data_IF_186096951822
#
_entry.id   IF_186096951822
#
_cell.length_a   1.000
_cell.length_b   1.000
_cell.length_c   1.000
_cell.angle_alpha   90.00
_cell.angle_beta   90.00
_cell.angle_gamma   90.00
#
_symmetry.space_group_name_H-M   'P 1'
#
loop_
_entity.id
_entity.type
_entity.pdbx_description
1 polymer ?
#
# COMPACT_ATOMS: atom_id res chain seq x y z
N UNK A 1 -30.45 -9.88 22.00
CA UNK A 1 -30.64 -9.50 20.79
C UNK A 1 -28.88 -9.14 21.13
N UNK A 2 -28.38 -10.13 20.27
CA UNK A 2 -26.87 -10.78 20.19
C UNK A 2 -25.94 -9.49 19.49
N UNK A 3 -25.33 -9.15 20.12
CA UNK A 3 -24.00 -7.93 19.18
C UNK A 3 -23.45 -8.86 18.05
N UNK A 4 -23.56 -8.62 16.55
CA UNK A 4 -23.08 -9.08 15.44
C UNK A 4 -21.35 -8.98 15.59
N UNK A 5 -20.34 -10.12 15.11
CA UNK A 5 -19.34 -9.89 15.67
C UNK A 5 -19.30 -9.24 14.47
N UNK A 6 -18.16 -8.22 14.27
CA UNK A 6 -17.44 -7.45 13.33
C UNK A 6 -17.38 -7.83 12.07
N UNK A 7 -16.77 -8.83 12.49
CA UNK A 7 -16.80 -10.01 11.11
C UNK A 7 -17.74 -10.08 10.39
N UNK A 8 -19.24 -10.43 10.83
CA UNK A 8 -20.37 -10.77 10.40
C UNK A 8 -21.06 -9.68 9.86
N UNK A 9 -20.80 -8.37 11.04
CA UNK A 9 -21.49 -7.25 10.08
C UNK A 9 -20.66 -6.47 8.73
N UNK A 10 -19.26 -6.62 8.89
CA UNK A 10 -18.22 -6.65 7.43
C UNK A 10 -18.82 -7.18 6.47
N UNK A 11 -19.01 -8.60 6.46
CA UNK A 11 -19.69 -9.64 5.48
C UNK A 11 -20.93 -9.22 5.09
N UNK A 12 -22.24 -9.01 6.09
CA UNK A 12 -23.13 -8.28 5.96
C UNK A 12 -23.32 -7.25 5.04
N UNK A 13 -22.63 -6.22 5.26
CA UNK A 13 -22.28 -4.69 4.96
C UNK A 13 -21.89 -5.30 3.29
N UNK A 14 -21.06 -5.55 2.82
CA UNK A 14 -20.27 -6.36 1.45
C UNK A 14 -21.31 -6.34 0.86
N UNK A 15 -22.10 -7.35 1.27
CA UNK A 15 -23.28 -7.95 0.54
C UNK A 15 -24.16 -7.52 0.04
N UNK A 16 -24.94 -6.57 1.36
CA UNK A 16 -25.98 -5.61 0.80
C UNK A 16 -25.49 -4.11 0.04
N UNK A 17 -24.23 -3.82 -0.03
CA UNK A 17 -23.93 -2.87 -0.83
C UNK A 17 -23.83 -3.25 -1.83
N UNK A 18 -22.96 -4.84 -2.39
CA UNK A 18 -23.48 -4.76 -3.60
C UNK A 18 -24.37 -5.19 -4.36
N UNK A 19 -25.44 -5.74 -3.85
CA UNK A 19 -27.26 -6.25 -3.83
C UNK A 19 -27.80 -5.08 -4.16
N UNK A 20 -27.34 -3.88 -3.52
CA UNK A 20 -27.94 -2.64 -3.60
C UNK A 20 -27.05 -1.57 -4.96
N UNK A 21 -26.11 -1.84 -5.43
CA UNK A 21 -25.49 -1.36 -6.53
C UNK A 21 -25.92 -2.36 -7.34
N UNK A 22 -26.42 -3.75 -7.86
CA UNK A 22 -26.37 -4.06 -8.80
C UNK A 22 -28.11 -3.69 -8.95
N UNK A 23 -29.12 -3.69 -8.23
CA UNK A 23 -30.23 -2.94 -8.76
C UNK A 23 -30.47 -1.76 -8.96
N UNK A 24 -29.07 -0.92 -8.68
CA UNK A 24 -29.35 0.52 -9.19
C UNK A 24 -28.85 0.07 -10.70
N UNK A 25 -27.90 -0.35 -10.62
CA UNK A 25 -27.48 -0.92 -12.18
C UNK A 25 -28.53 -1.08 -13.61
N UNK A 26 -29.36 -2.07 -12.64
CA UNK A 26 -30.82 -2.73 -13.41
C UNK A 26 -31.43 -1.72 -13.64
N UNK A 27 -31.70 -0.63 -12.96
CA UNK A 27 -32.64 0.62 -13.21
C UNK A 27 -32.14 1.64 -13.95
N UNK A 28 -30.82 1.69 -13.21
CA UNK A 28 -30.39 3.13 -13.86
C UNK A 28 -29.63 2.76 -15.72
N UNK A 29 -29.16 1.62 -15.67
CA UNK A 29 -28.26 1.07 -16.71
C UNK A 29 -28.84 0.13 -17.35
N UNK A 30 -29.83 -0.64 -17.20
CA UNK A 30 -30.80 -1.67 -17.94
C UNK A 30 -29.89 -2.93 -17.72
N UNK A 31 -28.55 -3.07 -17.08
CA UNK A 31 -27.73 -3.66 -16.91
C UNK A 31 -27.79 -4.51 -15.55
N UNK A 32 -28.04 -6.11 -15.78
CA UNK A 32 -28.19 -7.01 -14.05
C UNK A 32 -26.81 -7.47 -14.36
N UNK A 33 -25.90 -7.77 -13.16
CA UNK A 33 -24.74 -8.71 -12.93
C UNK A 33 -25.61 -10.07 -12.51
N UNK A 34 -24.78 -10.84 -12.80
CA UNK A 34 -24.83 -12.37 -12.15
C UNK A 34 -24.93 -12.60 -10.43
N UNK A 35 -25.30 -13.32 -9.66
CA UNK A 35 -25.11 -13.55 -8.36
C UNK A 35 -23.45 -13.99 -7.83
N UNK A 36 -22.70 -14.70 -9.04
CA UNK A 36 -21.79 -14.85 -8.64
C UNK A 36 -20.69 -14.03 -8.66
N UNK A 37 -21.16 -12.51 -9.94
CA UNK A 37 -20.00 -11.87 -9.74
C UNK A 37 -20.05 -10.97 -8.43
N UNK A 38 -21.31 -10.48 -8.30
CA UNK A 38 -22.11 -10.07 -6.81
C UNK A 38 -21.34 -10.71 -5.80
N UNK A 39 -21.10 -11.65 -5.72
CA UNK A 39 -20.06 -13.05 -4.94
C UNK A 39 -19.16 -12.75 -4.47
N UNK A 40 -18.44 -12.78 -5.61
CA UNK A 40 -16.85 -12.65 -5.31
C UNK A 40 -16.66 -11.12 -5.34
N UNK A 41 -17.14 -10.09 -5.92
CA UNK A 41 -16.87 -8.46 -5.33
C UNK A 41 -17.06 -8.89 -4.01
N UNK A 42 -18.37 -8.97 -3.51
CA UNK A 42 -18.54 -8.85 -2.28
C UNK A 42 -17.48 -9.57 -1.30
N UNK A 43 -17.04 -10.33 -1.76
CA UNK A 43 -15.90 -11.39 -0.72
C UNK A 43 -14.60 -10.97 -1.48
N UNK A 44 -14.31 -9.90 -2.11
CA UNK A 44 -12.91 -9.15 -2.29
C UNK A 44 -12.47 -7.98 -1.74
N UNK A 45 -14.01 -7.00 -1.87
CA UNK A 45 -14.41 -6.34 -0.87
C UNK A 45 -14.23 -6.36 0.88
N UNK A 46 -14.70 -8.03 1.11
CA UNK A 46 -14.48 -7.99 2.45
C UNK A 46 -13.13 -8.31 2.97
N UNK A 47 -12.40 -9.24 2.10
CA UNK A 47 -11.11 -9.25 2.04
C UNK A 47 -10.27 -7.94 2.19
N UNK A 48 -10.18 -6.97 1.51
CA UNK A 48 -9.44 -5.65 1.14
C UNK A 48 -10.47 -5.21 2.72
N UNK A 49 -11.32 -4.99 3.06
CA UNK A 49 -11.99 -4.12 4.63
C UNK A 49 -11.15 -4.82 5.53
N UNK A 50 -10.98 -6.39 5.70
CA UNK A 50 -10.88 -7.11 6.87
C UNK A 50 -9.03 -6.88 7.20
N UNK A 51 -8.55 -6.72 6.20
CA UNK A 51 -7.01 -6.38 5.91
C UNK A 51 -6.72 -4.79 6.28
N UNK A 52 -7.63 -3.72 5.88
CA UNK A 52 -7.27 -2.61 6.09
C UNK A 52 -7.90 -2.34 7.29
N UNK A 53 -9.01 -2.66 8.12
CA UNK A 53 -9.60 -2.51 9.63
C UNK A 53 -9.38 -3.64 10.40
N UNK A 54 -8.28 -4.28 10.36
CA UNK A 54 -7.54 -5.22 10.86
C UNK A 54 -8.43 -6.33 11.72
N UNK A 55 -9.89 -6.75 11.14
CA UNK A 55 -10.95 -7.37 11.72
C UNK A 55 -10.17 -8.59 11.91
N UNK A 56 -9.71 -9.29 10.81
CA UNK A 56 -9.58 -10.66 11.26
C UNK A 56 -7.80 -10.42 12.09
N UNK A 57 -7.81 -11.63 12.77
CA UNK A 57 -6.78 -11.63 13.93
C UNK A 57 -5.49 -11.17 12.54
N UNK A 58 -4.58 -9.87 12.95
CA UNK A 58 -3.16 -10.04 12.29
C UNK A 58 -2.32 -11.31 12.62
N UNK A 59 -1.91 -11.99 11.50
CA UNK A 59 -0.69 -13.05 11.80
C UNK A 59 0.20 -12.35 13.13
N UNK A 60 0.41 -11.71 13.09
CA UNK A 60 1.41 -10.45 14.34
C UNK A 60 0.90 -10.10 15.34
N UNK A 61 1.36 -9.73 16.57
CA UNK A 61 0.31 -9.36 17.73
C UNK A 61 0.41 -7.68 17.09
N UNK A 62 -0.87 -7.22 17.36
CA UNK A 62 -0.96 -5.34 17.31
C UNK A 62 -0.11 -4.78 18.86
N UNK A 63 1.23 -4.74 18.33
CA UNK A 63 1.35 -3.83 19.85
C UNK A 63 0.76 -1.96 19.50
N UNK A 64 -0.20 -2.45 20.46
CA UNK A 64 -0.74 -1.22 20.72
C UNK A 64 0.15 0.01 21.03
N UNK A 65 1.56 -0.50 20.80
CA UNK A 65 2.44 0.96 21.22
C UNK A 65 1.87 2.04 20.20
N UNK A 66 1.73 3.23 21.02
CA UNK A 66 1.94 4.51 19.76
C UNK A 66 3.12 4.34 18.86
N UNK A 67 3.33 3.82 17.80
CA UNK A 67 4.84 3.61 17.03
C UNK A 67 5.31 5.15 16.91
N UNK A 68 5.89 5.61 17.85
CA UNK A 68 6.62 7.25 16.91
C UNK A 68 7.64 6.12 16.19
N UNK A 69 8.35 6.72 15.16
CA UNK A 69 9.08 6.45 14.47
C UNK A 69 10.25 5.86 15.44
N UNK A 70 10.60 4.90 14.52
CA UNK A 70 11.82 3.98 15.45
C UNK A 70 12.77 3.68 14.70
N UNK A 71 13.86 3.88 15.47
CA UNK A 71 15.52 4.20 15.09
C UNK A 71 15.88 2.58 13.96
N UNK A 72 16.40 3.13 12.88
CA UNK A 72 17.20 1.06 12.71
C UNK A 72 18.41 1.07 13.71
N UNK A 73 18.32 -0.58 14.02
CA UNK A 73 18.84 -1.10 14.98
C UNK A 73 20.04 -1.08 14.40
N UNK A 74 20.71 -1.54 13.68
CA UNK A 74 21.80 -1.54 12.86
C UNK A 74 22.49 -1.74 11.44
N UNK A 75 22.52 0.19 11.45
CA UNK A 75 23.48 0.82 10.74
C UNK A 75 22.73 0.50 8.89
N UNK A 76 21.68 -0.14 9.12
CA UNK A 76 20.80 -0.29 8.09
C UNK A 76 19.81 1.54 7.72
N UNK A 77 20.15 1.59 6.52
CA UNK A 77 19.62 3.10 5.59
C UNK A 77 18.22 2.68 6.00
N UNK A 78 16.93 3.88 5.98
CA UNK A 78 15.82 3.56 5.91
C UNK A 78 15.27 4.54 4.68
N UNK A 79 14.27 3.36 3.73
CA UNK A 79 13.90 4.23 2.64
C UNK A 79 12.49 4.59 2.89
N UNK A 80 11.89 5.76 3.34
CA UNK A 80 10.39 5.70 3.30
C UNK A 80 9.62 6.59 1.90
N UNK A 81 8.49 5.43 1.16
CA UNK A 81 7.84 5.96 0.15
C UNK A 81 6.59 6.18 0.17
N UNK A 82 5.87 6.75 -0.88
CA UNK A 82 4.92 6.81 -0.62
C UNK A 82 4.68 7.45 -2.07
N UNK A 83 3.05 7.42 -2.21
CA UNK A 83 2.44 8.12 -3.29
C UNK A 83 0.92 9.05 -3.55
N UNK A 84 0.90 9.68 -3.79
CA UNK A 84 -0.35 10.35 -3.86
C UNK A 84 -0.77 10.59 -5.51
N UNK A 85 -2.16 10.64 -5.56
CA UNK A 85 -2.61 11.17 -6.94
C UNK A 85 -4.03 12.59 -6.60
N UNK A 86 -3.65 12.70 -7.60
CA UNK A 86 -4.19 14.35 -7.56
C UNK A 86 -4.62 14.47 -9.01
N UNK A 87 -5.47 14.59 -9.50
CA UNK A 87 -6.07 15.40 -11.03
C UNK A 87 -5.55 14.35 -11.95
N UNK A 88 -5.40 12.71 -11.54
CA UNK A 88 -5.07 11.96 -12.90
C UNK A 88 -3.66 12.15 -13.12
N UNK A 89 -2.85 13.03 -11.99
CA UNK A 89 -1.18 12.75 -11.91
C UNK A 89 -0.65 12.13 -10.48
N UNK A 90 0.21 10.98 -10.94
CA UNK A 90 0.74 10.53 -9.67
C UNK A 90 2.02 11.29 -9.27
N UNK A 91 1.70 11.71 -8.00
CA UNK A 91 2.96 12.22 -6.83
C UNK A 91 3.50 10.86 -6.49
N UNK A 92 5.08 10.69 -6.70
CA UNK A 92 5.66 10.26 -5.21
C UNK A 92 6.57 10.71 -4.17
N UNK A 93 7.01 10.68 -3.51
CA UNK A 93 8.17 10.65 -2.96
C UNK A 93 8.88 9.72 -1.97
N UNK A 94 9.91 9.69 -2.05
CA UNK A 94 11.00 8.94 -1.35
C UNK A 94 11.90 9.85 -0.14
N UNK A 95 11.79 9.42 0.51
CA UNK A 95 13.13 10.14 1.53
C UNK A 95 13.85 9.00 2.54
N UNK A 96 15.09 9.00 2.02
CA UNK A 96 16.10 8.38 2.64
C UNK A 96 16.60 8.98 4.11
N UNK A 97 16.52 7.73 4.96
CA UNK A 97 17.15 8.40 6.60
C UNK A 97 18.64 7.80 7.05
N UNK A 98 19.60 8.12 7.49
CA UNK A 98 20.66 7.15 8.01
C UNK A 98 19.89 6.81 9.80
N UNK A 99 20.81 5.74 10.22
CA UNK A 99 21.18 5.32 11.39
C UNK A 99 20.49 6.26 12.85
N UNK A 100 20.82 7.19 12.54
CA UNK A 100 20.19 8.01 13.67
C UNK A 100 18.83 9.17 12.73
N UNK A 101 18.31 8.82 12.20
CA UNK A 101 16.64 9.53 11.68
C UNK A 101 16.79 10.47 10.94
N UNK A 102 18.13 11.19 10.63
CA UNK A 102 18.16 12.50 9.56
C UNK A 102 17.92 11.62 8.33
N UNK A 103 17.33 12.70 8.00
CA UNK A 103 17.18 12.66 6.38
C UNK A 103 18.15 13.10 5.43
N UNK A 104 19.08 12.37 4.96
CA UNK A 104 20.15 12.15 3.62
C UNK A 104 19.86 12.92 2.62
N UNK A 105 18.70 12.31 1.92
CA UNK A 105 18.21 12.70 0.43
C UNK A 105 16.64 12.58 0.58
N UNK A 106 16.52 13.25 -0.11
CA UNK A 106 14.85 13.34 -0.60
C UNK A 106 14.90 13.14 -2.26
N UNK A 107 14.16 12.40 -2.55
CA UNK A 107 13.55 12.39 -4.02
C UNK A 107 12.11 11.94 -4.25
N UNK A 108 11.63 13.33 -4.78
CA UNK A 108 10.44 13.25 -5.40
C UNK A 108 9.99 13.58 -6.85
N UNK A 109 8.74 13.27 -7.66
CA UNK A 109 8.74 14.08 -8.71
C UNK A 109 6.95 13.21 -9.06
N UNK A 110 7.03 13.45 -10.41
CA UNK A 110 5.51 12.95 -10.54
C UNK A 110 5.37 12.68 -12.47
N UNK A 111 4.18 11.69 -12.62
CA UNK A 111 3.67 10.75 -13.70
C UNK A 111 2.30 11.12 -13.94
N UNK A 112 2.15 11.53 -15.33
CA UNK A 112 0.87 11.62 -15.76
C UNK A 112 0.14 10.79 -16.02
N UNK A 113 -0.15 9.87 -14.77
CA UNK A 113 -0.90 8.47 -15.47
C UNK A 113 -2.09 8.03 -14.18
N UNK A 114 -3.14 7.18 -15.13
CA UNK A 114 -4.48 6.97 -14.24
C UNK A 114 -4.46 6.11 -13.63
N UNK A 115 -3.87 5.91 -12.56
CA UNK A 115 -4.05 4.65 -11.79
C UNK A 115 -4.41 4.73 -10.34
N UNK A 116 -4.79 3.45 -10.31
CA UNK A 116 -5.62 3.17 -8.28
C UNK A 116 -3.95 3.23 -7.34
N UNK A 117 -4.69 3.86 -6.03
CA UNK A 117 -4.12 3.96 -5.32
C UNK A 117 -2.59 3.34 -4.97
N UNK A 118 -2.94 1.63 -5.12
CA UNK A 118 -2.15 0.62 -4.75
C UNK A 118 -1.39 0.87 -5.78
N UNK A 119 -1.62 0.87 -7.17
CA UNK A 119 -1.02 0.97 -8.93
C UNK A 119 0.27 2.38 -8.35
N UNK A 120 0.07 3.23 -7.73
CA UNK A 120 0.75 4.64 -7.63
C UNK A 120 1.88 4.51 -6.44
N UNK A 121 1.33 3.88 -5.29
CA UNK A 121 2.35 3.36 -4.20
C UNK A 121 3.26 1.91 -5.09
N UNK A 122 2.72 1.16 -5.88
CA UNK A 122 3.50 0.64 -6.00
C UNK A 122 5.26 1.10 -7.10
N UNK A 123 4.31 2.66 -7.99
CA UNK A 123 5.67 3.06 -8.35
C UNK A 123 6.42 3.94 -8.04
N UNK A 124 5.93 4.48 -6.32
CA UNK A 124 6.94 4.68 -5.66
C UNK A 124 7.71 4.04 -4.65
N UNK A 125 7.21 2.72 -4.71
CA UNK A 125 8.41 1.59 -4.42
C UNK A 125 9.18 1.69 -6.12
N UNK A 126 8.97 1.24 -7.35
CA UNK A 126 10.12 1.12 -7.83
C UNK A 126 10.88 2.45 -8.39
N UNK A 127 10.72 3.49 -7.88
CA UNK A 127 11.16 4.66 -7.65
C UNK A 127 12.27 4.69 -7.13
N UNK A 128 11.73 4.53 -5.37
CA UNK A 128 12.56 4.30 -4.26
C UNK A 128 13.92 3.35 -4.29
N UNK A 129 13.50 2.34 -5.22
CA UNK A 129 14.60 1.47 -5.62
C UNK A 129 15.51 1.66 -6.57
N UNK A 130 15.50 2.70 -7.29
CA UNK A 130 16.43 3.28 -8.16
C UNK A 130 16.97 4.03 -7.77
N UNK A 131 16.43 4.90 -6.50
CA UNK A 131 17.70 5.76 -5.73
C UNK A 131 18.50 5.50 -5.16
N UNK A 132 17.68 3.83 -4.45
CA UNK A 132 18.56 3.82 -3.81
C UNK A 132 19.76 2.94 -4.20
N UNK A 133 19.86 2.17 -5.44
CA UNK A 133 20.73 2.12 -6.53
C UNK A 133 21.99 3.35 -6.52
N UNK A 134 20.62 4.71 -7.35
CA UNK A 134 21.78 5.37 -7.58
C UNK A 134 22.93 6.20 -6.06
N UNK A 135 22.20 5.81 -5.24
CA UNK A 135 22.98 5.85 -4.35
C UNK A 135 23.94 5.12 -3.50
N UNK A 136 24.14 4.11 -4.06
CA UNK A 136 24.83 2.65 -4.27
C UNK A 136 24.38 2.01 -2.39
N UNK A 137 22.95 2.25 -2.19
CA UNK A 137 22.85 1.55 -0.72
C UNK A 137 22.30 0.06 -0.93
N UNK A 138 23.09 -0.95 -0.24
CA UNK A 138 23.68 -2.04 -0.01
C UNK A 138 22.59 -2.65 1.19
N UNK A 139 22.59 -2.01 1.77
CA UNK A 139 21.95 -2.51 3.21
C UNK A 139 20.05 -2.07 3.48
N UNK A 140 19.30 -1.75 3.07
CA UNK A 140 18.21 -1.07 3.47
C UNK A 140 17.04 -1.59 3.78
N UNK A 141 15.92 -0.89 4.49
CA UNK A 141 14.64 -1.16 4.95
C UNK A 141 13.83 -0.34 4.16
N UNK A 142 12.91 -0.48 3.48
CA UNK A 142 11.43 0.31 2.85
C UNK A 142 10.35 0.17 3.66
N UNK A 143 10.27 1.24 3.80
CA UNK A 143 8.79 1.52 4.87
C UNK A 143 7.31 2.21 3.98
N UNK A 144 6.44 1.41 4.19
CA UNK A 144 5.16 2.13 3.16
C UNK A 144 4.21 1.89 4.31
N UNK A 145 3.01 3.06 4.04
CA UNK A 145 1.85 2.78 5.29
C UNK A 145 0.67 2.29 4.44
N UNK A 146 1.09 1.95 2.98
CA UNK A 146 0.43 0.99 1.52
C UNK A 146 -0.05 -0.31 2.65
N UNK A 147 -0.62 -0.97 3.19
CA UNK A 147 -1.06 -2.03 3.86
C UNK A 147 -0.98 -3.11 2.90
N UNK A 148 -1.93 -2.78 1.89
CA UNK A 148 -2.03 -3.77 0.69
C UNK A 148 -1.12 -3.80 0.13
N UNK A 149 -0.24 -3.01 -0.24
CA UNK A 149 1.13 -3.33 -0.79
C UNK A 149 1.90 -3.91 -0.35
N UNK A 150 2.47 -3.66 1.59
CA UNK A 150 3.22 -4.28 1.83
C UNK A 150 3.14 -5.68 1.77
N UNK A 151 1.58 -6.13 2.17
CA UNK A 151 1.08 -7.21 2.20
C UNK A 151 1.46 -8.56 0.38
N UNK A 152 1.08 -7.49 -0.52
CA UNK A 152 1.81 -7.90 -1.67
C UNK A 152 3.28 -8.26 -1.47
N UNK A 153 3.61 -7.55 -1.07
CA UNK A 153 5.67 -7.28 -0.99
C UNK A 153 5.74 -8.32 -0.11
N UNK A 154 5.47 -8.81 1.40
CA UNK A 154 5.82 -9.94 1.89
C UNK A 154 4.80 -11.42 1.37
N UNK A 155 3.97 -11.58 0.13
CA UNK A 155 3.60 -12.51 -0.18
C UNK A 155 4.28 -12.87 -1.76
N UNK A 156 5.11 -11.90 -2.04
CA UNK A 156 5.31 -11.83 -3.24
C UNK A 156 5.63 -13.15 -4.08
N UNK A 157 6.12 -13.94 -3.89
CA UNK A 157 6.40 -15.66 -4.79
C UNK A 157 4.83 -16.06 -4.82
N UNK A 158 3.94 -16.38 -4.22
CA UNK A 158 2.98 -16.55 -4.12
C UNK A 158 1.11 -15.56 -4.06
N UNK A 159 1.89 -14.27 -4.59
CA UNK A 159 0.67 -13.57 -4.93
C UNK A 159 0.49 -13.37 -6.23
N UNK A 160 -0.55 -13.68 -6.41
CA UNK A 160 -1.59 -14.45 -7.99
C UNK A 160 -2.00 -13.27 -8.39
N UNK A 161 -2.02 -11.85 -7.86
CA UNK A 161 -3.00 -10.66 -8.58
C UNK A 161 -1.61 -10.10 -9.80
N UNK A 162 -2.28 -9.05 -9.94
CA UNK A 162 -1.28 -8.59 -11.62
C UNK A 162 -0.51 -7.69 -10.62
N UNK A 163 -0.81 -6.96 -9.43
CA UNK A 163 0.21 -6.08 -8.59
C UNK A 163 1.52 -7.04 -8.32
N UNK A 164 0.49 -8.32 -7.70
CA UNK A 164 1.62 -9.07 -7.05
C UNK A 164 2.71 -9.94 -8.02
N UNK A 165 1.91 -10.13 -9.28
CA UNK A 165 3.06 -10.76 -10.23
C UNK A 165 4.40 -9.50 -10.55
N UNK A 166 3.74 -8.29 -10.75
CA UNK A 166 4.93 -6.93 -11.18
C UNK A 166 6.01 -6.85 -9.64
N UNK A 167 5.40 -7.03 -8.82
CA UNK A 167 6.57 -7.07 -7.54
C UNK A 167 7.61 -8.16 -7.50
N UNK A 168 6.81 -9.55 -7.84
CA UNK A 168 7.68 -10.72 -8.13
C UNK A 168 8.69 -10.23 -9.16
N UNK A 169 8.38 -10.01 -10.55
CA UNK A 169 9.47 -9.42 -11.20
C UNK A 169 10.25 -8.19 -11.18
N UNK A 170 9.85 -7.30 -9.93
CA UNK A 170 11.08 -6.27 -9.59
C UNK A 170 11.80 -6.76 -8.30
N UNK A 171 10.94 -7.80 -7.88
CA UNK A 171 12.45 -8.28 -6.88
C UNK A 171 13.19 -9.42 -7.39
N UNK A 172 12.86 -10.59 -8.45
CA UNK A 172 13.73 -11.19 -9.23
C UNK A 172 14.71 -10.55 -10.30
N UNK A 173 14.27 -8.77 -10.11
CA UNK A 173 15.50 -8.45 -11.42
C UNK A 173 16.39 -7.60 -9.92
N UNK A 174 16.49 -7.71 -9.25
CA UNK A 174 17.26 -6.82 -7.99
C UNK A 174 18.04 -8.18 -7.36
N UNK A 175 19.16 -8.20 -8.72
CA UNK A 175 20.42 -9.19 -8.27
C UNK A 175 21.71 -8.42 -7.12
N UNK A 176 21.25 -6.56 -7.19
CA UNK A 176 22.21 -6.24 -5.97
C UNK A 176 22.16 -5.42 -4.65
N UNK A 177 21.04 -6.02 -3.63
CA UNK A 177 20.24 -5.56 -2.60
C UNK A 177 20.58 -6.65 -1.94
N UNK A 178 21.47 -6.86 -1.45
CA UNK A 178 22.15 -8.34 -0.17
C UNK A 178 21.19 -8.73 0.54
N UNK A 179 21.07 -7.29 1.54
CA UNK A 179 19.79 -7.32 2.62
C UNK A 179 18.82 -6.64 2.60
N UNK A 180 17.61 -6.27 1.82
CA UNK A 180 16.70 -5.22 1.96
C UNK A 180 15.40 -6.38 2.75
N UNK A 181 15.09 -4.91 3.43
CA UNK A 181 13.97 -6.17 4.41
C UNK A 181 12.83 -4.70 4.05
N UNK A 182 11.53 -5.31 4.15
CA UNK A 182 10.02 -4.30 3.63
C UNK A 182 9.58 -4.13 5.01
N UNK A 183 9.17 -3.54 5.60
CA UNK A 183 8.36 -3.26 6.82
C UNK A 183 7.01 -2.03 6.02
N UNK A 184 5.88 -2.35 7.04
CA UNK A 184 4.30 -1.55 7.06
C UNK A 184 4.86 -0.79 8.32
N UNK A 185 4.31 0.72 7.73
CA UNK A 185 4.16 1.45 8.86
C UNK A 185 3.00 2.04 8.78
N UNK A 186 2.66 2.51 10.05
CA UNK A 186 1.58 3.68 10.34
C UNK A 186 1.69 4.68 10.10
N UNK A 187 0.53 5.14 9.07
CA UNK A 187 0.45 6.19 7.94
C UNK A 187 0.54 7.51 8.85
N UNK A 188 0.13 7.35 10.27
CA UNK A 188 0.68 8.74 11.52
C UNK A 188 1.96 8.59 11.05
N UNK A 189 2.90 8.14 10.97
CA UNK A 189 4.60 8.13 11.43
C UNK A 189 4.85 8.17 9.76
N UNK A 190 4.21 8.63 8.45
CA UNK A 190 4.33 9.10 7.39
C UNK A 190 3.77 10.30 6.80
N UNK A 191 2.98 11.18 7.72
CA UNK A 191 3.00 12.50 7.52
C UNK A 191 3.63 13.12 6.54
N UNK A 192 5.15 13.39 6.84
CA UNK A 192 5.83 14.03 6.04
C UNK A 192 5.98 13.52 5.01
N UNK A 193 6.17 12.57 4.31
CA UNK A 193 5.75 11.83 3.00
C UNK A 193 4.74 11.96 2.15
N UNK A 194 3.64 12.14 3.17
CA UNK A 194 2.28 12.67 2.17
C UNK A 194 2.48 13.69 1.84
N UNK A 195 2.52 14.40 2.75
CA UNK A 195 2.66 16.29 2.36
C UNK A 195 3.58 16.35 1.81
N UNK A 196 4.88 15.98 1.06
CA UNK A 196 5.72 16.29 0.31
C UNK A 196 5.30 15.22 -1.04
N UNK A 197 4.83 14.55 -1.10
CA UNK A 197 4.67 13.60 -2.36
C UNK A 197 2.97 14.47 -2.83
N UNK A 198 1.94 15.22 -2.09
CA UNK A 198 1.40 16.57 -2.65
C UNK A 198 1.90 17.37 -3.10
N UNK A 199 2.74 18.11 -2.22
CA UNK A 199 3.63 18.98 -2.50
C UNK A 199 4.30 18.53 -4.25
N UNK A 200 4.69 17.38 -4.43
CA UNK A 200 5.60 17.25 -5.69
C UNK A 200 4.66 17.87 -7.07
N UNK A 201 3.40 17.21 -6.52
CA UNK A 201 2.49 17.29 -7.71
C UNK A 201 1.82 18.84 -8.15
N UNK A 202 1.56 19.32 -7.01
CA UNK A 202 1.49 20.70 -6.90
C UNK A 202 2.17 21.41 -7.47
N UNK A 203 3.60 21.83 -7.23
CA UNK A 203 4.48 22.40 -8.23
C UNK A 203 4.99 22.41 -9.21
N UNK A 204 4.63 21.56 -9.62
CA UNK A 204 5.22 21.32 -11.20
C UNK A 204 4.15 21.29 -12.05
#
# INVERSE_FOLDING_TARGET
>A
MGLLDKKAMADSSAILWNNWNNRNNMLFRGKEETSWVIWERAKSLRKEFCIHNIISRPILPIQNAIKKWEKSLNDKMKINFDATIINDKIGFNVIERDSKGFAISESCGFKEDKLQAEWAEFYALKESIKVARSLNIANAIFETDCASLANKIKNWRVDITIIGQRVNNLFKSMDMLNNVKFKWVNSNCNKAMNFLSNYAITNN
#
